data_IF_245454062029
#
_entry.id   IF_245454062029
#
_cell.length_a   1.000
_cell.length_b   1.000
_cell.length_c   1.000
_cell.angle_alpha   90.00
_cell.angle_beta   90.00
_cell.angle_gamma   90.00
#
_symmetry.space_group_name_H-M   'P 1'
#
loop_
_entity.id
_entity.type
_entity.pdbx_description
1 polymer ?
#
# COMPACT_ATOMS: atom_id res chain seq x y z
N UNK A 1 8.56 1.72 46.69
CA UNK A 1 7.40 0.94 46.38
C UNK A 1 6.20 2.17 45.79
N UNK A 2 6.19 2.01 44.61
CA UNK A 2 4.82 2.73 44.11
C UNK A 2 4.99 3.13 42.81
N UNK A 3 5.84 1.81 41.37
CA UNK A 3 6.13 1.53 40.23
C UNK A 3 5.62 0.88 39.49
N UNK A 4 4.14 0.32 39.68
CA UNK A 4 3.29 -1.19 39.45
C UNK A 4 2.39 -1.00 39.16
N UNK A 5 1.64 -0.34 38.16
CA UNK A 5 0.07 -0.26 38.26
C UNK A 5 -0.67 0.56 36.95
N UNK A 6 0.33 0.50 35.51
CA UNK A 6 -0.29 1.25 34.65
C UNK A 6 -0.22 0.55 33.15
N UNK A 7 -0.37 -0.83 33.14
CA UNK A 7 0.74 -1.81 31.85
C UNK A 7 -0.57 -2.83 31.81
N UNK A 8 -1.97 -2.98 32.76
CA UNK A 8 -2.63 -3.81 32.50
C UNK A 8 -4.39 -3.59 31.81
N UNK A 9 -4.43 -2.76 30.84
CA UNK A 9 -5.93 -2.20 30.02
C UNK A 9 -6.28 -2.15 28.76
N UNK A 10 -5.23 -2.66 28.16
CA UNK A 10 -5.79 -2.59 26.82
C UNK A 10 -6.03 -4.02 26.01
N UNK A 11 -6.15 -5.46 26.94
CA UNK A 11 -7.24 -6.48 26.33
C UNK A 11 -7.68 -7.00 27.10
N UNK A 12 -9.43 -6.77 27.06
CA UNK A 12 -10.38 -7.37 27.30
C UNK A 12 -11.84 -6.45 26.22
N UNK A 13 -11.51 -6.80 25.22
CA UNK A 13 -12.91 -6.38 24.48
C UNK A 13 -13.86 -7.70 23.44
N UNK A 14 -13.26 -8.58 23.98
CA UNK A 14 -14.03 -9.62 22.94
C UNK A 14 -15.44 -10.15 23.68
N UNK A 15 -16.37 -9.26 22.58
CA UNK A 15 -18.08 -9.21 22.73
C UNK A 15 -18.45 -10.43 22.10
N UNK A 16 -18.74 -11.77 22.75
CA UNK A 16 -20.10 -12.46 22.64
C UNK A 16 -20.76 -12.22 21.43
N UNK A 17 -20.58 -12.69 20.57
CA UNK A 17 -21.98 -12.39 19.53
C UNK A 17 -22.91 -13.83 19.98
N UNK A 18 -24.25 -13.64 20.60
CA UNK A 18 -25.27 -14.58 20.25
C UNK A 18 -25.96 -14.64 19.18
N UNK A 19 -25.66 -16.00 18.36
CA UNK A 19 -26.43 -16.61 17.36
C UNK A 19 -27.80 -16.91 17.57
N UNK A 20 -28.68 -15.48 16.85
CA UNK A 20 -30.40 -15.41 16.92
C UNK A 20 -30.65 -16.84 15.65
N UNK A 21 -30.66 -17.35 15.47
CA UNK A 21 -31.79 -18.18 14.69
C UNK A 21 -33.11 -17.45 14.34
N UNK A 22 -33.67 -17.00 13.77
CA UNK A 22 -34.72 -16.78 13.43
C UNK A 22 -35.11 -16.82 11.39
N UNK A 23 -35.82 -17.79 11.26
CA UNK A 23 -36.29 -17.67 9.94
C UNK A 23 -37.39 -17.09 10.00
N UNK A 24 -37.11 -16.08 8.82
CA UNK A 24 -38.44 -15.38 8.28
C UNK A 24 -37.77 -15.30 6.65
N UNK A 25 -38.59 -16.00 5.69
CA UNK A 25 -38.71 -16.50 4.20
C UNK A 25 -39.32 -15.26 3.97
N UNK A 26 -38.06 -13.64 3.58
CA UNK A 26 -39.11 -12.77 2.61
C UNK A 26 -38.35 -13.23 0.97
N UNK A 27 -39.36 -13.49 0.25
CA UNK A 27 -39.13 -13.55 -1.37
C UNK A 27 -39.00 -12.04 -1.47
N UNK A 28 -37.57 -11.26 -1.25
CA UNK A 28 -37.09 -10.07 -1.85
C UNK A 28 -36.97 -10.27 -3.25
N UNK A 29 -37.48 -9.39 -4.32
CA UNK A 29 -37.31 -8.92 -5.68
C UNK A 29 -35.55 -8.88 -5.40
N UNK A 30 -34.86 -9.51 -6.37
CA UNK A 30 -33.73 -9.76 -6.66
C UNK A 30 -33.43 -8.44 -7.42
N UNK A 31 -32.83 -7.87 -6.15
CA UNK A 31 -32.18 -6.15 -6.30
C UNK A 31 -30.84 -6.41 -6.88
N UNK A 32 -30.30 -5.85 -8.29
CA UNK A 32 -29.22 -5.68 -8.86
C UNK A 32 -28.39 -5.61 -8.54
N UNK A 33 -27.03 -6.67 -8.11
CA UNK A 33 -25.95 -6.15 -7.15
C UNK A 33 -25.49 -4.66 -7.59
N UNK A 34 -25.28 -4.13 -6.78
CA UNK A 34 -24.96 -3.03 -6.16
C UNK A 34 -23.37 -2.84 -6.79
N UNK A 35 -22.81 -1.92 -7.57
CA UNK A 35 -21.51 -1.68 -7.77
C UNK A 35 -21.33 -0.75 -7.37
N UNK A 36 -19.45 -0.07 -7.69
CA UNK A 36 -19.04 1.07 -6.64
C UNK A 36 -17.43 1.26 -7.45
N UNK A 37 -17.32 2.33 -7.30
CA UNK A 37 -15.74 2.77 -7.90
C UNK A 37 -15.58 3.18 -6.94
N UNK A 38 -13.94 3.24 -6.73
CA UNK A 38 -12.71 3.03 -5.88
C UNK A 38 -11.50 3.73 -6.16
N UNK A 39 -10.86 4.67 -5.45
CA UNK A 39 -9.71 5.37 -5.71
C UNK A 39 -8.58 4.97 -4.62
N UNK A 40 -7.85 4.26 -4.78
CA UNK A 40 -6.37 4.00 -3.52
C UNK A 40 -5.74 5.25 -3.75
N UNK A 41 -6.18 6.21 -2.61
CA UNK A 41 -4.54 7.07 -3.00
C UNK A 41 -3.64 7.05 -1.91
N UNK A 42 -2.22 6.47 -2.58
CA UNK A 42 -1.42 6.52 -1.18
C UNK A 42 -0.07 7.81 -1.23
N UNK A 43 -0.26 7.97 -0.37
CA UNK A 43 0.54 9.62 0.29
C UNK A 43 2.23 8.83 1.34
N UNK A 44 2.88 9.64 0.78
CA UNK A 44 4.25 9.67 1.42
C UNK A 44 3.83 10.60 2.97
N UNK A 45 3.25 10.20 3.61
CA UNK A 45 3.44 10.76 4.91
C UNK A 45 2.50 9.58 5.97
N UNK A 46 2.97 9.76 7.14
CA UNK A 46 2.36 8.39 7.72
C UNK A 46 2.91 8.36 9.40
N UNK A 47 3.95 10.03 9.27
CA UNK A 47 4.78 9.98 10.64
C UNK A 47 4.04 11.15 11.64
N UNK A 48 3.80 12.35 10.78
CA UNK A 48 3.53 13.47 11.37
C UNK A 48 1.67 13.43 11.85
N UNK A 49 1.81 13.75 12.43
CA UNK A 49 0.33 13.86 13.10
C UNK A 49 -0.40 14.57 12.99
N UNK A 50 0.00 15.79 12.46
CA UNK A 50 -0.70 16.85 12.25
C UNK A 50 -1.25 17.27 10.88
N UNK A 51 -0.36 16.73 9.94
CA UNK A 51 -0.23 16.45 8.50
C UNK A 51 -0.96 15.58 8.20
N UNK A 52 -1.50 14.06 9.40
CA UNK A 52 -2.18 12.78 8.60
C UNK A 52 -3.71 13.57 9.27
N UNK A 53 -4.45 14.12 10.39
CA UNK A 53 -4.90 14.67 10.92
C UNK A 53 -5.71 15.70 9.57
N UNK A 54 -4.92 16.53 9.31
CA UNK A 54 -5.35 16.99 8.05
C UNK A 54 -5.43 16.66 6.80
N UNK A 55 -4.79 15.46 6.40
CA UNK A 55 -5.15 14.75 5.09
C UNK A 55 -6.22 14.10 5.42
N UNK A 56 -6.95 13.27 6.60
CA UNK A 56 -8.15 12.79 7.50
C UNK A 56 -9.32 13.51 7.24
N UNK A 57 -9.30 14.76 7.75
CA UNK A 57 -10.36 15.97 7.49
C UNK A 57 -10.65 16.18 6.26
N UNK A 58 -9.31 16.58 5.52
CA UNK A 58 -9.93 16.90 4.31
C UNK A 58 -10.19 15.91 3.32
N UNK A 59 -10.19 14.61 3.46
CA UNK A 59 -10.88 13.92 3.08
C UNK A 59 -12.19 13.35 3.39
N UNK A 60 -12.42 13.58 4.43
CA UNK A 60 -14.04 13.69 5.11
C UNK A 60 -14.99 14.67 4.12
N UNK A 61 -14.02 15.86 4.75
CA UNK A 61 -14.62 16.91 4.16
C UNK A 61 -15.24 17.22 2.31
N UNK A 62 -13.87 16.60 1.60
CA UNK A 62 -14.23 16.17 0.04
C UNK A 62 -15.22 15.35 0.13
N UNK A 63 -15.48 14.16 0.52
CA UNK A 63 -16.19 13.11 0.66
C UNK A 63 -17.47 13.50 1.03
N UNK A 64 -17.66 14.15 2.13
CA UNK A 64 -19.14 14.88 2.50
C UNK A 64 -19.73 15.59 1.20
N UNK A 65 -18.97 16.68 0.33
CA UNK A 65 -19.33 17.62 -0.31
C UNK A 65 -19.53 16.84 -1.72
N UNK A 66 -18.61 16.12 -2.16
CA UNK A 66 -18.69 15.45 -3.42
C UNK A 66 -19.98 13.74 -3.49
N UNK A 67 -20.56 13.39 -2.40
CA UNK A 67 -21.13 12.38 -2.37
C UNK A 67 -19.99 10.68 -2.48
N UNK A 68 -19.12 11.29 -2.05
CA UNK A 68 -18.47 9.90 -1.74
C UNK A 68 -17.83 9.54 -0.32
N UNK A 69 -17.36 8.35 -0.13
CA UNK A 69 -17.04 7.96 0.87
C UNK A 69 -15.29 7.62 1.64
N UNK A 70 -14.71 8.25 2.69
CA UNK A 70 -13.12 7.51 2.86
C UNK A 70 -13.95 6.35 3.32
N UNK A 71 -13.29 5.39 2.41
CA UNK A 71 -13.98 3.91 3.20
C UNK A 71 -12.96 3.03 4.01
N UNK A 72 -11.61 3.64 3.88
CA UNK A 72 -10.45 2.96 4.54
C UNK A 72 -9.17 3.75 4.61
N UNK A 73 -8.68 4.15 5.69
CA UNK A 73 -7.43 4.71 6.09
C UNK A 73 -6.47 3.75 6.53
N UNK A 74 -4.88 3.00 5.60
CA UNK A 74 -4.38 2.22 6.35
C UNK A 74 -2.98 3.40 6.35
N UNK A 75 -2.55 3.67 7.57
CA UNK A 75 -1.54 4.31 7.93
C UNK A 75 -0.80 3.49 8.50
N UNK A 76 0.83 3.49 7.88
CA UNK A 76 2.13 3.18 8.47
C UNK A 76 3.01 3.94 8.90
N UNK A 77 3.32 4.15 9.89
CA UNK A 77 4.40 4.73 10.40
C UNK A 77 5.74 4.45 10.33
N UNK A 78 6.35 3.26 10.46
CA UNK A 78 7.39 2.33 9.64
C UNK A 78 7.74 2.74 8.78
N UNK A 79 6.83 2.87 7.40
CA UNK A 79 7.00 2.89 6.31
C UNK A 79 6.99 4.61 6.13
N UNK A 80 5.92 5.07 6.57
CA UNK A 80 6.35 6.63 6.48
C UNK A 80 4.93 7.02 5.45
N UNK A 81 4.10 6.38 5.32
CA UNK A 81 3.22 5.88 4.40
C UNK A 81 1.73 6.04 4.62
N UNK A 82 0.36 6.62 3.85
CA UNK A 82 -0.77 5.97 4.32
C UNK A 82 -1.03 5.74 3.13
N UNK A 83 -2.55 5.15 2.72
CA UNK A 83 -3.41 4.88 1.47
C UNK A 83 -4.59 5.36 1.76
N UNK A 84 -5.36 5.97 2.03
CA UNK A 84 -6.39 6.03 1.89
C UNK A 84 -7.36 5.61 0.76
N UNK A 85 -8.58 4.63 1.32
CA UNK A 85 -9.46 4.04 0.21
C UNK A 85 -10.55 5.20 0.24
N UNK A 86 -11.08 5.67 -1.29
CA UNK A 86 -12.19 6.80 -1.12
C UNK A 86 -12.93 5.97 -1.97
N UNK A 87 -14.44 5.99 -1.93
CA UNK A 87 -15.61 4.84 -2.98
C UNK A 87 -16.73 5.95 -3.15
N UNK A 88 -17.32 5.40 -4.32
CA UNK A 88 -18.76 5.83 -4.25
C UNK A 88 -19.62 4.48 -4.56
N UNK A 89 -20.65 4.57 -4.27
CA UNK A 89 -21.62 3.29 -4.58
C UNK A 89 -22.35 4.35 -6.01
N UNK A 90 -22.23 2.97 -7.19
CA UNK A 90 -22.94 2.98 -8.11
C UNK A 90 -24.38 2.09 -8.51
N UNK A 91 -25.36 3.20 -8.89
CA UNK A 91 -26.74 2.16 -8.85
C UNK A 91 -26.49 1.62 -10.40
N UNK A 92 -27.23 0.76 -10.46
CA UNK A 92 -26.85 0.13 -12.07
C UNK A 92 -27.38 1.01 -13.53
N UNK A 93 -26.72 1.30 -14.39
CA UNK A 93 -26.56 2.23 -15.29
C UNK A 93 -26.05 3.54 -14.89
N UNK A 94 -25.62 3.94 -13.91
CA UNK A 94 -24.63 5.19 -13.35
C UNK A 94 -23.23 5.00 -13.63
N UNK A 95 -23.05 6.07 -14.38
CA UNK A 95 -21.84 5.81 -15.50
C UNK A 95 -21.36 6.61 -15.18
N UNK A 96 -21.46 8.03 -14.25
CA UNK A 96 -20.45 8.67 -13.72
C UNK A 96 -20.18 9.22 -12.44
N UNK A 97 -19.21 7.39 -12.10
CA UNK A 97 -18.23 8.01 -10.60
C UNK A 97 -17.07 8.49 -10.67
N UNK A 98 -16.46 9.19 -12.09
CA UNK A 98 -15.69 9.53 -12.28
C UNK A 98 -15.37 11.43 -11.91
N UNK A 99 -16.41 11.98 -11.52
CA UNK A 99 -17.04 13.44 -11.51
C UNK A 99 -16.93 13.61 -10.39
N UNK A 100 -17.62 12.71 -9.43
CA UNK A 100 -17.50 13.08 -7.54
C UNK A 100 -15.95 12.44 -7.26
N UNK A 101 -15.78 11.35 -7.51
CA UNK A 101 -14.73 10.93 -6.92
C UNK A 101 -13.19 11.20 -7.02
N UNK A 102 -13.13 11.41 -8.69
CA UNK A 102 -11.93 12.10 -9.04
C UNK A 102 -11.67 13.39 -8.47
N UNK A 103 -12.59 14.39 -8.13
CA UNK A 103 -12.73 15.75 -7.25
C UNK A 103 -12.43 15.67 -6.05
N UNK A 104 -12.85 14.30 -5.29
CA UNK A 104 -12.19 13.70 -3.81
C UNK A 104 -10.72 13.82 -4.11
N UNK A 105 -10.49 12.85 -4.77
CA UNK A 105 -8.91 12.27 -5.21
C UNK A 105 -8.06 13.11 -5.03
N UNK A 106 -8.52 13.89 -5.92
CA UNK A 106 -7.77 15.41 -6.45
C UNK A 106 -7.45 16.49 -5.45
N UNK A 107 -8.67 16.35 -5.00
CA UNK A 107 -8.41 18.03 -3.68
C UNK A 107 -7.42 17.07 -2.50
N UNK A 108 -7.74 16.09 -2.32
CA UNK A 108 -6.58 15.18 -1.44
C UNK A 108 -5.16 15.22 -2.14
N UNK A 109 -5.44 14.90 -3.03
CA UNK A 109 -3.53 14.93 -4.01
C UNK A 109 -2.94 15.77 -3.79
N UNK A 110 -3.79 17.40 -4.08
CA UNK A 110 -3.37 19.01 -4.21
C UNK A 110 -3.05 19.32 -2.69
N UNK A 111 -3.78 18.91 -1.86
CA UNK A 111 -3.50 19.40 -0.05
C UNK A 111 -2.23 18.21 0.35
N UNK A 112 -1.68 16.81 0.25
CA UNK A 112 -1.08 16.44 0.11
C UNK A 112 0.34 17.08 -0.22
N UNK A 113 -0.09 17.41 -1.56
CA UNK A 113 1.54 18.42 -1.72
C UNK A 113 1.78 19.78 -1.73
N UNK A 114 0.84 20.19 -1.11
CA UNK A 114 1.05 21.26 -0.07
C UNK A 114 1.43 21.00 1.22
N UNK A 115 1.79 20.49 2.04
CA UNK A 115 2.05 19.73 3.28
C UNK A 115 3.06 19.30 3.53
N UNK A 116 3.35 18.06 2.66
CA UNK A 116 4.69 16.96 2.37
C UNK A 116 5.81 17.58 1.09
N UNK A 117 7.07 17.70 1.86
CA UNK A 117 7.97 17.97 0.61
C UNK A 117 9.03 16.92 0.67
N UNK A 118 8.64 16.26 -0.75
CA UNK A 118 9.51 15.22 -0.83
C UNK A 118 10.75 15.37 -0.35
N UNK A 119 11.64 16.36 -0.76
CA UNK A 119 13.67 16.54 -0.20
C UNK A 119 13.66 16.32 0.83
N UNK A 120 12.70 16.45 2.01
CA UNK A 120 12.72 16.10 3.29
C UNK A 120 12.41 15.36 4.09
N UNK A 121 12.06 14.60 2.98
CA UNK A 121 10.57 12.99 3.20
C UNK A 121 12.04 12.24 3.40
N UNK A 122 12.19 11.16 4.78
CA UNK A 122 12.47 9.98 5.02
C UNK A 122 11.72 8.54 5.27
N UNK A 123 11.61 7.76 4.73
CA UNK A 123 10.77 6.39 4.52
C UNK A 123 11.93 5.20 4.49
N UNK A 124 11.44 4.31 4.71
CA UNK A 124 11.87 2.72 4.40
C UNK A 124 11.17 2.07 3.33
N UNK A 125 9.74 2.55 2.94
CA UNK A 125 9.32 2.16 2.23
C UNK A 125 9.96 3.12 1.27
N UNK A 126 10.24 2.23 -0.21
CA UNK A 126 10.18 3.14 -1.72
C UNK A 126 9.24 3.76 -2.08
N UNK A 127 9.57 4.98 -2.81
CA UNK A 127 8.31 5.94 -3.48
C UNK A 127 8.87 6.45 -4.75
N UNK A 128 8.25 7.70 -5.41
CA UNK A 128 8.51 7.96 -6.57
C UNK A 128 7.61 9.58 -6.20
N UNK A 129 6.75 9.68 -5.42
CA UNK A 129 5.97 11.06 -5.05
C UNK A 129 5.64 11.38 -3.88
N UNK A 130 5.13 12.52 -3.82
CA UNK A 130 4.77 13.00 -2.41
C UNK A 130 3.24 12.05 -1.95
N UNK A 131 1.97 12.08 -3.50
CA UNK A 131 1.02 11.52 -4.19
C UNK A 131 2.13 10.41 -4.46
N UNK A 132 2.35 9.06 -4.22
CA UNK A 132 3.37 7.78 -4.88
C UNK A 132 2.49 7.64 -5.86
N UNK A 133 1.39 6.90 -5.88
CA UNK A 133 0.45 6.40 -6.45
C UNK A 133 -1.03 6.39 -6.45
N UNK A 134 -2.00 6.42 -7.42
CA UNK A 134 -3.40 6.83 -7.14
C UNK A 134 -3.87 5.43 -8.14
N UNK A 135 -4.32 4.16 -7.12
CA UNK A 135 -4.89 3.26 -8.42
C UNK A 135 -6.71 3.33 -8.03
N UNK A 136 -6.99 3.33 -9.60
CA UNK A 136 -8.66 3.21 -10.01
C UNK A 136 -9.29 2.01 -10.03
N UNK A 137 -9.89 1.33 -9.09
CA UNK A 137 -10.97 0.20 -9.29
C UNK A 137 -12.24 0.26 -9.50
N UNK A 138 -13.06 -1.13 -10.13
CA UNK A 138 -14.37 -0.76 -9.61
C UNK A 138 -14.42 -2.59 -8.75
N UNK A 139 -15.58 -2.33 -8.16
CA UNK A 139 -16.05 -3.33 -7.43
C UNK A 139 -17.56 -3.76 -7.48
N UNK A 140 -18.11 -4.81 -7.48
CA UNK A 140 -19.43 -5.63 -7.84
C UNK A 140 -19.38 -5.37 -9.20
N UNK A 141 -20.96 -5.53 -9.54
CA UNK A 141 -21.16 -5.40 -11.36
C UNK A 141 -20.78 -4.14 -12.02
N UNK A 142 -19.94 -3.45 -11.77
CA UNK A 142 -19.37 -2.44 -12.26
C UNK A 142 -18.87 -2.50 -13.70
N UNK A 143 -18.78 -1.51 -14.74
CA UNK A 143 -17.91 -1.76 -15.62
C UNK A 143 -16.55 -1.57 -15.71
N UNK A 144 -15.56 -1.93 -16.15
CA UNK A 144 -14.07 -1.22 -16.15
C UNK A 144 -13.65 -0.23 -16.51
N UNK A 145 -14.42 0.31 -17.49
CA UNK A 145 -14.20 1.99 -17.95
C UNK A 145 -14.50 2.97 -17.28
N UNK A 146 -15.27 2.60 -16.03
CA UNK A 146 -15.33 3.59 -14.83
C UNK A 146 -13.94 3.90 -14.68
N UNK A 147 -13.44 3.07 -14.11
CA UNK A 147 -12.25 3.42 -13.40
C UNK A 147 -10.80 4.15 -14.22
N UNK A 148 -11.12 3.18 -15.41
CA UNK A 148 -10.32 3.45 -16.81
C UNK A 148 -10.82 5.38 -17.49
N UNK A 149 -11.70 6.00 -16.71
CA UNK A 149 -12.57 7.27 -17.16
C UNK A 149 -11.92 7.83 -16.06
N UNK A 150 -11.88 7.42 -14.67
CA UNK A 150 -11.42 8.26 -13.23
C UNK A 150 -10.00 8.24 -13.39
N UNK A 151 -9.32 7.36 -13.75
CA UNK A 151 -7.71 7.52 -13.47
C UNK A 151 -7.15 8.22 -14.81
N UNK A 152 -8.22 8.52 -15.70
CA UNK A 152 -7.57 9.58 -16.59
C UNK A 152 -8.06 11.22 -16.18
N UNK A 153 -9.28 11.34 -15.64
CA UNK A 153 -9.60 12.65 -14.94
C UNK A 153 -9.03 13.12 -13.50
N UNK A 154 -8.16 11.75 -12.93
CA UNK A 154 -7.47 12.59 -11.98
C UNK A 154 -6.22 12.44 -12.65
N UNK A 155 -5.46 11.95 -13.34
CA UNK A 155 -3.99 11.89 -14.03
C UNK A 155 -4.20 13.45 -14.41
N UNK A 156 -5.03 13.92 -15.87
CA UNK A 156 -5.17 15.17 -15.73
C UNK A 156 -5.18 16.27 -14.97
N UNK A 157 -5.95 16.27 -13.95
CA UNK A 157 -6.17 17.66 -12.98
C UNK A 157 -4.62 17.42 -12.65
N UNK A 158 -4.20 16.74 -12.04
CA UNK A 158 -2.58 16.76 -11.77
C UNK A 158 -1.73 17.05 -12.39
N UNK A 159 -1.51 16.50 -13.42
CA UNK A 159 -0.74 17.05 -14.25
C UNK A 159 -0.55 18.65 -15.05
N UNK A 160 -2.25 18.98 -15.12
CA UNK A 160 -2.03 20.10 -16.10
C UNK A 160 -2.62 21.44 -14.64
N UNK A 161 -3.01 20.63 -13.95
CA UNK A 161 -3.35 21.98 -12.48
C UNK A 161 -2.69 22.03 -11.32
N UNK A 162 -1.99 20.91 -10.83
CA UNK A 162 -0.58 20.93 -10.11
C UNK A 162 0.50 20.63 -10.39
N UNK A 163 0.71 20.80 -11.75
CA UNK A 163 2.29 20.67 -12.31
C UNK A 163 2.91 19.57 -12.36
N UNK A 164 2.57 18.46 -11.68
CA UNK A 164 3.19 17.52 -10.85
C UNK A 164 3.21 16.27 -12.11
N UNK A 165 4.06 15.68 -12.59
CA UNK A 165 4.36 14.47 -14.20
C UNK A 165 3.62 13.35 -13.69
N UNK A 166 2.90 13.09 -14.60
CA UNK A 166 1.71 11.69 -14.36
C UNK A 166 1.80 10.56 -15.40
N UNK A 167 2.27 9.69 -14.90
CA UNK A 167 2.35 8.58 -15.56
C UNK A 167 1.34 7.57 -15.39
N UNK A 168 0.72 7.06 -16.33
CA UNK A 168 -0.25 6.20 -16.39
C UNK A 168 -0.35 4.25 -16.49
N UNK A 169 -0.80 3.53 -15.79
CA UNK A 169 -0.52 2.41 -15.74
C UNK A 169 -1.68 1.30 -15.60
N UNK A 170 -2.07 -0.24 -16.34
CA UNK A 170 -2.61 -0.79 -16.42
C UNK A 170 -3.79 -0.07 -17.77
N UNK A 171 -5.05 -0.69 -17.24
CA UNK A 171 -6.11 -0.40 -18.65
C UNK A 171 -6.31 1.28 -19.07
N UNK A 172 -5.52 1.82 -18.29
CA UNK A 172 -5.59 3.27 -18.14
C UNK A 172 -4.47 3.69 -19.02
N UNK A 173 -3.34 3.09 -19.38
CA UNK A 173 -2.19 3.22 -19.90
C UNK A 173 -2.39 2.50 -21.60
N UNK A 174 -2.38 3.54 -22.55
CA UNK A 174 -2.49 3.23 -24.00
C UNK A 174 -1.18 2.23 -24.25
N UNK A 175 0.09 2.15 -23.50
CA UNK A 175 1.19 1.07 -23.59
C UNK A 175 0.96 -0.21 -22.83
N UNK A 176 -0.38 -0.38 -22.00
CA UNK A 176 -0.93 -1.00 -21.28
C UNK A 176 0.49 -1.68 -20.25
N UNK A 177 1.59 -0.58 -19.96
CA UNK A 177 2.76 -1.21 -18.71
C UNK A 177 2.15 -1.40 -17.46
N UNK A 178 2.59 -2.24 -16.53
CA UNK A 178 2.16 -2.18 -15.23
C UNK A 178 2.80 -1.29 -14.12
N UNK A 179 2.03 -1.48 -12.96
CA UNK A 179 2.65 -0.61 -12.07
C UNK A 179 4.30 -0.62 -11.97
N UNK A 180 4.34 -2.01 -11.58
CA UNK A 180 5.48 -2.60 -11.57
C UNK A 180 6.64 -2.44 -12.45
N UNK A 181 6.39 -2.46 -13.75
CA UNK A 181 7.01 -2.31 -14.59
C UNK A 181 7.65 -0.40 -14.85
N UNK A 182 6.75 0.35 -14.44
CA UNK A 182 7.09 1.62 -14.56
C UNK A 182 7.58 2.08 -13.04
N UNK A 183 7.56 1.38 -11.97
CA UNK A 183 8.58 1.79 -10.56
C UNK A 183 9.87 1.57 -10.59
N UNK A 184 10.31 0.23 -11.62
CA UNK A 184 11.78 -0.51 -11.96
C UNK A 184 12.40 0.53 -13.19
N UNK A 185 11.17 1.28 -14.12
CA UNK A 185 12.14 2.23 -14.86
C UNK A 185 12.33 3.12 -14.35
N UNK A 186 11.35 3.74 -12.87
CA UNK A 186 11.93 5.17 -12.66
C UNK A 186 12.66 4.71 -11.35
N UNK A 187 13.13 4.02 -11.29
CA UNK A 187 14.37 4.03 -9.82
C UNK A 187 13.40 3.28 -8.57
N UNK A 188 12.26 3.29 -8.49
CA UNK A 188 11.48 3.38 -7.44
C UNK A 188 12.14 2.10 -6.52
N UNK A 189 13.22 1.05 -6.87
CA UNK A 189 13.53 -0.07 -6.07
C UNK A 189 15.25 0.42 -5.79
N UNK A 190 15.76 1.10 -6.40
CA UNK A 190 17.60 2.15 -6.07
C UNK A 190 17.21 2.78 -4.54
N UNK A 191 18.45 1.93 -4.00
CA UNK A 191 18.52 2.91 -3.22
C UNK A 191 19.77 3.77 -3.15
N UNK A 192 19.56 4.79 -2.45
CA UNK A 192 20.42 5.42 -2.30
C UNK A 192 21.93 5.76 -1.58
N UNK A 193 22.90 5.81 -2.23
CA UNK A 193 23.89 5.45 -1.03
C UNK A 193 24.03 7.18 0.18
N UNK A 194 23.98 6.38 1.14
CA UNK A 194 24.76 7.27 2.29
C UNK A 194 23.35 7.42 3.25
N UNK A 195 22.06 6.53 2.81
CA UNK A 195 21.02 7.37 3.96
C UNK A 195 20.04 5.81 3.97
N UNK A 196 20.19 5.46 4.96
CA UNK A 196 18.89 4.55 5.62
C UNK A 196 18.10 3.91 5.24
N UNK A 197 17.39 4.51 3.89
CA UNK A 197 16.05 4.79 3.17
C UNK A 197 16.11 5.96 2.02
N UNK A 198 15.04 5.71 1.53
CA UNK A 198 14.76 6.61 0.38
C UNK A 198 15.18 8.08 0.81
N UNK A 199 15.50 8.76 0.17
CA UNK A 199 15.71 10.09 0.63
C UNK A 199 15.39 11.10 -0.78
N UNK A 200 14.08 11.50 -0.92
CA UNK A 200 13.10 11.97 -2.01
C UNK A 200 13.18 11.40 -3.25
N UNK A 201 12.95 11.82 -4.33
CA UNK A 201 13.45 11.45 -5.86
C UNK A 201 14.01 11.82 -6.21
N UNK A 202 14.79 11.03 -6.18
CA UNK A 202 16.33 10.73 -6.92
C UNK A 202 15.88 10.24 -8.50
N UNK A 203 14.88 11.10 -8.91
CA UNK A 203 14.61 10.96 -10.34
C UNK A 203 15.55 11.68 -11.36
N UNK A 204 16.41 10.96 -11.56
CA UNK A 204 17.25 11.70 -12.86
C UNK A 204 17.76 13.17 -13.03
N UNK A 205 18.86 12.94 -11.90
CA UNK A 205 19.26 14.40 -12.91
C UNK A 205 19.41 14.82 -13.58
N UNK A 206 18.85 15.59 -14.85
CA UNK A 206 18.28 16.09 -16.01
C UNK A 206 17.87 14.88 -16.86
N UNK A 207 17.29 14.11 -16.66
CA UNK A 207 16.10 13.25 -16.87
C UNK A 207 14.89 14.09 -17.35
N UNK A 208 14.05 13.94 -18.56
CA UNK A 208 12.95 14.67 -19.21
C UNK A 208 12.10 12.97 -19.40
N UNK A 209 11.25 13.22 -18.47
CA UNK A 209 10.11 12.10 -18.84
C UNK A 209 9.35 12.61 -19.83
N UNK A 210 8.49 11.41 -20.07
CA UNK A 210 7.48 11.25 -21.15
C UNK A 210 5.89 11.03 -20.34
N UNK A 211 5.65 11.71 -19.83
CA UNK A 211 4.40 11.61 -18.78
C UNK A 211 3.06 11.65 -19.54
N UNK A 212 2.21 11.26 -19.50
CA UNK A 212 0.90 11.54 -20.25
C UNK A 212 0.14 12.67 -19.89
N UNK A 213 0.61 13.05 -18.37
CA UNK A 213 -0.30 14.66 -18.38
C UNK A 213 0.73 15.26 -17.41
N UNK A 214 1.14 16.61 -17.68
CA UNK A 214 1.67 17.47 -16.83
C UNK A 214 2.93 17.58 -17.55
N UNK A 215 4.07 18.27 -16.56
CA UNK A 215 5.67 18.73 -17.02
C UNK A 215 5.91 16.90 -16.95
N UNK A 216 7.31 17.48 -18.60
CA UNK A 216 8.30 16.32 -18.56
C UNK A 216 9.38 16.57 -17.43
N UNK A 217 9.37 17.95 -16.69
CA UNK A 217 10.71 18.25 -16.18
C UNK A 217 10.00 17.53 -14.38
N UNK A 218 10.19 16.83 -13.39
CA UNK A 218 10.18 16.25 -12.05
C UNK A 218 10.55 17.57 -11.09
N UNK A 219 9.65 18.27 -10.16
CA UNK A 219 9.34 18.90 -9.48
C UNK A 219 10.28 18.00 -8.62
N UNK A 220 11.49 18.72 -7.35
CA UNK A 220 11.94 17.79 -6.30
C UNK A 220 11.08 17.70 -4.95
N UNK A 221 10.31 18.56 -5.00
CA UNK A 221 9.37 18.43 -3.95
C UNK A 221 8.31 17.47 -4.08
N UNK A 222 7.48 17.32 -4.96
CA UNK A 222 6.66 16.74 -5.29
C UNK A 222 7.13 15.02 -5.93
N UNK A 223 8.31 15.13 -6.67
CA UNK A 223 8.43 13.56 -7.53
C UNK A 223 7.16 13.97 -8.41
N UNK A 224 6.89 12.68 -8.75
CA UNK A 224 5.87 11.78 -9.94
C UNK A 224 4.86 11.02 -9.51
N UNK A 225 3.84 11.00 -10.23
CA UNK A 225 2.46 10.41 -9.47
C UNK A 225 2.23 9.43 -10.94
N UNK A 226 1.86 7.93 -10.32
CA UNK A 226 1.05 7.18 -10.78
C UNK A 226 0.16 6.16 -11.12
N UNK A 227 -0.66 7.24 -12.08
CA UNK A 227 -2.32 6.93 -12.11
C UNK A 227 -2.54 5.51 -12.84
N UNK A 228 -3.39 4.77 -12.25
CA UNK A 228 -4.24 3.18 -12.94
C UNK A 228 -5.30 3.01 -12.56
N UNK A 229 -5.49 2.36 -13.69
CA UNK A 229 -6.99 1.42 -13.70
C UNK A 229 -6.16 -0.09 -13.95
N UNK A 230 -6.88 -0.64 -12.40
CA UNK A 230 -6.70 -2.88 -12.05
C UNK A 230 -7.31 -3.25 -12.17
N UNK A 231 -8.08 -4.43 -12.22
CA UNK A 231 -8.74 -5.28 -11.29
C UNK A 231 -8.32 -4.77 -9.65
N UNK A 232 -9.13 -5.18 -8.46
CA UNK A 232 -8.59 -5.06 -7.52
C UNK A 232 -7.56 -5.76 -6.90
N UNK A 233 -6.48 -5.61 -6.18
CA UNK A 233 -5.14 -5.72 -5.94
C UNK A 233 -5.08 -5.90 -4.36
N UNK A 234 -5.36 -7.19 -3.61
CA UNK A 234 -5.01 -7.73 -2.52
C UNK A 234 -3.49 -7.45 -1.74
N UNK A 235 -3.73 -6.22 -0.30
CA UNK A 235 -2.38 -5.96 -0.12
C UNK A 235 -2.29 -7.17 0.90
N UNK A 236 -1.17 -7.52 1.18
CA UNK A 236 -0.67 -8.53 2.89
C UNK A 236 0.33 -8.59 3.22
N UNK A 237 0.97 -8.45 3.99
CA UNK A 237 2.03 -8.37 4.10
C UNK A 237 2.61 -9.09 5.56
N UNK A 238 3.29 -10.03 5.46
CA UNK A 238 3.72 -10.93 6.73
C UNK A 238 5.36 -10.74 7.17
N UNK A 239 5.27 -9.82 8.72
CA UNK A 239 6.57 -10.11 9.49
C UNK A 239 7.26 -10.70 9.63
N UNK A 240 8.48 -11.07 9.23
CA UNK A 240 9.62 -11.85 9.84
C UNK A 240 11.12 -11.28 10.31
N UNK A 241 11.15 -11.86 11.86
CA UNK A 241 11.94 -11.93 12.52
C UNK A 241 13.19 -12.29 12.41
N UNK A 242 14.44 -11.71 11.88
CA UNK A 242 15.58 -11.83 11.90
C UNK A 242 16.22 -12.12 12.90
N UNK A 243 16.85 -13.32 14.01
CA UNK A 243 17.33 -13.64 14.86
C UNK A 243 18.81 -13.83 14.17
N UNK A 244 19.98 -12.94 14.90
CA UNK A 244 21.41 -13.43 14.17
C UNK A 244 21.71 -14.93 14.87
N UNK A 245 22.38 -15.48 14.66
CA UNK A 245 22.83 -16.31 15.11
C UNK A 245 24.49 -16.54 15.88
N UNK A 246 24.06 -17.15 16.65
CA UNK A 246 25.50 -16.61 17.76
C UNK A 246 27.09 -17.72 17.05
N UNK A 247 28.04 -16.96 16.90
CA UNK A 247 29.05 -17.64 16.27
C UNK A 247 29.52 -16.62 14.99
N UNK A 248 28.69 -16.14 14.32
CA UNK A 248 29.53 -15.32 13.49
C UNK A 248 29.46 -13.48 13.48
N UNK A 249 29.72 -13.49 14.77
CA UNK A 249 30.24 -11.72 15.04
C UNK A 249 31.25 -11.55 14.23
N UNK A 250 31.51 -10.99 13.41
CA UNK A 250 32.88 -10.06 13.30
C UNK A 250 33.37 -9.19 14.47
N UNK A 251 34.84 -9.61 14.92
CA UNK A 251 35.32 -9.13 16.03
C UNK A 251 35.16 -8.20 16.18
N UNK A 252 34.45 -6.98 15.51
CA UNK A 252 35.18 -5.75 15.92
C UNK A 252 33.54 -4.78 16.73
N UNK A 253 33.91 -4.84 17.72
CA UNK A 253 33.13 -4.78 18.74
C UNK A 253 32.33 -3.18 18.81
N UNK A 254 31.93 -2.81 17.71
CA UNK A 254 31.01 -1.79 17.51
C UNK A 254 29.94 -2.66 15.89
N UNK A 255 28.99 -3.66 16.33
CA UNK A 255 28.08 -3.93 15.81
C UNK A 255 26.98 -2.68 15.55
N UNK A 256 27.25 -1.73 14.34
CA UNK A 256 26.24 -1.20 14.25
C UNK A 256 25.03 -1.96 13.84
N UNK A 257 23.67 -1.52 13.63
CA UNK A 257 22.34 -2.38 14.18
C UNK A 257 21.92 -1.40 12.81
N UNK A 258 22.93 -1.25 11.91
CA UNK A 258 22.48 -1.06 10.77
C UNK A 258 23.07 -1.94 9.46
N UNK A 259 24.14 -2.04 10.20
CA UNK A 259 24.77 -2.99 9.25
C UNK A 259 23.91 -4.91 9.37
N UNK A 260 23.51 -4.66 10.99
CA UNK A 260 22.40 -6.32 11.03
C UNK A 260 21.51 -6.23 10.06
N UNK A 261 20.56 -4.64 10.12
CA UNK A 261 19.50 -4.56 9.40
C UNK A 261 19.60 -4.77 8.27
N UNK A 262 20.57 -4.24 7.11
CA UNK A 262 21.24 -4.05 6.09
C UNK A 262 21.23 -5.95 5.41
N UNK A 263 21.91 -6.63 6.52
CA UNK A 263 22.08 -8.19 6.25
C UNK A 263 20.82 -8.65 6.14
N UNK A 264 19.67 -8.60 7.30
CA UNK A 264 18.77 -9.25 7.26
C UNK A 264 17.79 -8.89 6.26
N UNK A 265 17.11 -7.60 5.54
CA UNK A 265 17.02 -7.48 4.47
C UNK A 265 17.43 -7.89 3.42
N UNK A 266 18.57 -7.90 2.68
CA UNK A 266 19.34 -8.49 2.01
C UNK A 266 19.19 -10.01 2.21
N UNK A 267 18.61 -10.54 2.92
CA UNK A 267 18.07 -12.10 2.94
C UNK A 267 16.81 -12.30 3.04
N UNK A 268 16.21 -11.15 3.89
CA UNK A 268 14.58 -11.28 3.16
C UNK A 268 14.42 -11.01 1.79
N UNK A 269 14.98 -10.56 0.83
CA UNK A 269 14.60 -9.91 -0.41
C UNK A 269 15.21 -11.31 -1.15
N UNK A 270 15.79 -12.75 -0.86
CA UNK A 270 15.94 -13.93 -1.41
C UNK A 270 14.56 -14.84 -1.17
N UNK A 271 13.81 -14.20 0.17
CA UNK A 271 12.86 -15.13 0.83
C UNK A 271 11.86 -14.45 0.01
N UNK A 272 11.45 -12.80 -0.19
CA UNK A 272 10.85 -12.22 -1.28
C UNK A 272 10.78 -12.69 -2.51
N UNK A 273 11.49 -12.76 -3.25
CA UNK A 273 11.98 -13.49 -4.64
C UNK A 273 11.50 -15.18 -4.42
N UNK A 274 11.78 -15.92 -3.73
CA UNK A 274 11.47 -17.02 -3.83
C UNK A 274 9.49 -17.05 -3.83
N UNK A 275 8.68 -15.95 -2.89
CA UNK A 275 7.73 -16.23 -2.70
C UNK A 275 6.98 -15.88 -4.23
N UNK A 276 7.54 -14.92 -4.95
CA UNK A 276 7.30 -14.14 -5.77
C UNK A 276 6.65 -15.19 -7.37
N UNK A 277 5.87 -14.86 -7.76
CA UNK A 277 5.93 -15.68 -9.05
C UNK A 277 7.07 -15.12 -10.22
N UNK A 278 7.05 -14.22 -10.20
CA UNK A 278 8.95 -14.06 -11.42
C UNK A 278 10.15 -14.57 -10.83
N UNK A 279 10.11 -14.96 -9.47
CA UNK A 279 11.18 -15.95 -8.68
C UNK A 279 11.04 -17.52 -8.87
N UNK A 280 9.59 -17.93 -9.55
CA UNK A 280 9.11 -19.58 -9.64
C UNK A 280 8.14 -19.77 -8.18
N UNK A 281 7.78 -18.35 -7.42
CA UNK A 281 7.37 -19.23 -6.29
C UNK A 281 5.45 -18.91 -6.68
N UNK A 282 4.36 -18.12 -5.62
CA UNK A 282 3.11 -18.52 -5.91
C UNK A 282 2.85 -17.85 -6.95
N UNK A 283 1.33 -17.97 -8.03
CA UNK A 283 1.05 -17.23 -9.03
C UNK A 283 0.92 -15.99 -8.81
N UNK A 284 1.14 -15.08 -9.38
CA UNK A 284 -0.26 -13.90 -9.51
C UNK A 284 0.76 -13.29 -8.05
N UNK A 285 1.58 -13.26 -7.31
CA UNK A 285 2.06 -12.99 -5.75
C UNK A 285 3.39 -11.81 -6.26
N UNK A 286 3.26 -10.86 -6.12
CA UNK A 286 4.48 -9.71 -6.22
C UNK A 286 4.96 -9.71 -4.74
N UNK A 287 6.11 -9.68 -4.49
CA UNK A 287 6.35 -9.36 -3.22
C UNK A 287 7.69 -8.76 -2.94
N UNK A 288 8.52 -7.99 -2.03
CA UNK A 288 9.42 -7.08 -1.39
C UNK A 288 9.34 -7.30 -0.35
N UNK A 289 10.83 -7.52 0.17
CA UNK A 289 11.23 -7.39 1.84
C UNK A 289 12.02 -6.24 2.24
N UNK A 290 11.22 -5.25 3.41
CA UNK A 290 11.90 -4.09 3.71
C UNK A 290 11.81 -4.20 5.19
N UNK A 291 12.58 -3.66 5.33
CA UNK A 291 12.96 -2.95 7.07
C UNK A 291 11.74 -2.90 7.52
N UNK A 292 11.21 -3.31 8.85
CA UNK A 292 9.69 -2.58 9.52
C UNK A 292 10.20 -2.69 11.19
N UNK A 293 11.41 -2.20 11.70
CA UNK A 293 11.95 -1.94 12.83
C UNK A 293 12.29 -2.69 13.60
N UNK A 294 12.53 -3.09 15.04
CA UNK A 294 13.12 -3.83 15.53
C UNK A 294 11.96 -4.00 16.43
N UNK A 295 12.32 -5.61 17.47
CA UNK A 295 11.84 -6.03 18.34
C UNK A 295 12.65 -6.49 19.69
N UNK A 296 12.25 -7.34 20.58
CA UNK A 296 13.39 -7.97 21.09
C UNK A 296 14.13 -8.80 21.26
N UNK A 297 13.86 -9.59 19.70
CA UNK A 297 14.38 -10.57 19.43
C UNK A 297 15.20 -10.38 18.27
N UNK A 298 15.08 -9.68 17.83
CA UNK A 298 15.48 -8.98 16.45
C UNK A 298 15.29 -8.24 15.51
N UNK A 299 16.09 -8.39 13.97
CA UNK A 299 15.27 -7.53 12.84
C UNK A 299 13.95 -7.78 12.30
N UNK A 300 12.93 -6.72 12.66
CA UNK A 300 11.96 -7.03 11.86
C UNK A 300 12.05 -6.71 10.30
N UNK A 301 11.80 -7.47 9.33
CA UNK A 301 11.43 -7.45 8.30
C UNK A 301 10.37 -7.87 7.19
N UNK A 302 9.91 -6.79 6.81
CA UNK A 302 8.54 -7.17 5.95
C UNK A 302 8.38 -7.51 4.93
N UNK A 303 7.37 -8.68 4.66
CA UNK A 303 7.53 -8.99 3.17
C UNK A 303 6.01 -8.59 3.02
N UNK A 304 6.39 -7.57 2.32
CA UNK A 304 4.55 -6.90 1.37
C UNK A 304 4.71 -7.14 0.18
N UNK A 305 3.13 -7.86 0.06
CA UNK A 305 3.20 -8.35 -1.14
C UNK A 305 1.67 -7.66 -1.45
N UNK A 306 1.57 -7.58 -2.73
CA UNK A 306 0.25 -7.35 -4.30
C UNK A 306 0.16 -9.29 -4.38
N UNK A 307 -1.21 -9.20 -3.92
CA UNK A 307 -1.64 -10.52 -4.44
C UNK A 307 -2.79 -10.26 -5.81
N UNK A 308 -2.01 -10.10 -7.14
CA UNK A 308 -3.10 -9.64 -8.21
C UNK A 308 -4.06 -10.25 -8.24
N UNK A 309 -4.34 -11.86 -8.34
CA UNK A 309 -5.08 -12.54 -8.24
C UNK A 309 -5.40 -13.71 -7.10
N UNK A 310 -5.78 -13.30 -5.88
CA UNK A 310 -6.06 -13.84 -4.20
C UNK A 310 -6.82 -14.70 -4.62
N UNK A 311 -7.83 -15.35 -5.49
CA UNK A 311 -7.86 -16.83 -5.85
C UNK A 311 -7.20 -17.38 -6.27
N UNK A 312 -6.11 -17.67 -6.62
CA UNK A 312 -5.16 -18.18 -6.87
C UNK A 312 -3.91 -18.57 -5.59
N UNK A 313 -4.31 -17.08 -5.52
CA UNK A 313 -2.71 -17.68 -4.07
C UNK A 313 -3.16 -16.31 -3.21
N UNK A 314 -3.97 -16.62 -2.12
CA UNK A 314 -4.47 -16.09 -1.36
C UNK A 314 -3.92 -15.42 0.34
N UNK A 315 -4.44 -14.96 0.97
CA UNK A 315 -3.02 -14.76 2.00
C UNK A 315 -2.73 -16.02 2.64
N UNK A 316 -3.53 -16.50 3.03
CA UNK A 316 -3.41 -17.86 3.54
C UNK A 316 -2.69 -18.92 3.03
N UNK A 317 -2.08 -19.12 1.70
CA UNK A 317 -1.47 -19.84 0.59
C UNK A 317 -0.20 -18.81 0.95
N UNK A 318 0.06 -17.50 1.12
CA UNK A 318 1.21 -16.85 1.47
C UNK A 318 2.18 -16.79 2.64
N UNK A 319 0.86 -17.19 3.58
CA UNK A 319 1.46 -17.10 4.77
C UNK A 319 2.29 -19.08 5.33
N UNK A 320 1.50 -19.57 4.77
CA UNK A 320 1.89 -20.97 3.95
C UNK A 320 3.30 -20.80 3.57
N UNK A 321 3.43 -20.69 2.77
CA UNK A 321 4.53 -20.42 1.94
C UNK A 321 5.84 -19.86 2.46
N UNK A 322 5.65 -18.50 3.77
CA UNK A 322 6.47 -17.69 3.90
C UNK A 322 6.76 -18.56 4.90
N UNK A 323 6.34 -19.26 5.88
CA UNK A 323 6.86 -20.11 6.95
C UNK A 323 7.25 -21.32 6.57
N UNK A 324 7.03 -21.85 5.28
CA UNK A 324 7.88 -22.72 4.63
C UNK A 324 8.83 -22.68 4.25
N UNK A 325 9.55 -21.35 3.53
CA UNK A 325 10.41 -20.68 3.44
C UNK A 325 11.46 -20.13 4.57
N UNK A 326 10.84 -20.08 5.41
CA UNK A 326 11.70 -19.75 6.80
C UNK A 326 12.08 -20.56 7.36
N UNK A 327 11.35 -22.05 7.36
CA UNK A 327 11.76 -22.92 7.82
C UNK A 327 13.35 -23.50 7.24
N UNK A 328 12.81 -23.44 5.91
CA UNK A 328 13.85 -24.25 5.28
C UNK A 328 15.40 -23.28 5.07
N UNK A 329 15.23 -21.64 5.42
CA UNK A 329 16.86 -21.21 5.06
C UNK A 329 17.36 -20.92 6.20
N UNK A 330 16.22 -21.47 7.77
CA UNK A 330 16.87 -21.57 9.27
C UNK A 330 17.20 -23.30 8.82
N UNK A 331 16.93 -23.75 8.45
CA UNK A 331 17.52 -25.38 8.23
C UNK A 331 18.92 -25.31 7.73
N UNK A 332 19.27 -24.30 6.63
CA UNK A 332 20.46 -23.99 5.75
C UNK A 332 21.36 -23.65 6.16
N UNK A 333 22.70 -24.42 6.77
CA UNK A 333 23.50 -23.88 7.72
C UNK A 333 24.60 -22.65 7.50
N UNK A 334 24.21 -22.10 5.93
CA UNK A 334 24.79 -21.10 5.49
C UNK A 334 24.10 -19.99 5.68
N UNK A 335 22.55 -20.11 6.43
CA UNK A 335 22.49 -18.67 6.59
C UNK A 335 22.41 -18.43 7.66
N UNK A 336 22.98 -16.50 7.71
CA UNK A 336 23.31 -15.79 9.27
C UNK A 336 22.20 -15.73 9.88
N UNK A 337 20.93 -16.05 9.99
CA UNK A 337 19.68 -15.78 10.73
C UNK A 337 19.10 -17.43 10.94
N UNK A 338 18.22 -16.81 11.91
CA UNK A 338 16.92 -17.91 12.32
C UNK A 338 15.54 -17.19 11.76
N UNK A 339 15.31 -17.71 11.29
CA UNK A 339 13.58 -16.90 10.61
C UNK A 339 12.89 -17.28 11.48
N UNK A 340 11.62 -16.02 11.68
CA UNK A 340 10.62 -16.71 12.11
C UNK A 340 9.52 -15.85 11.94
N UNK A 341 8.46 -16.73 10.86
CA UNK A 341 7.20 -15.49 10.49
C UNK A 341 6.08 -15.40 11.22
N UNK A 342 5.77 -14.53 11.34
CA UNK A 342 4.91 -13.92 12.24
C UNK A 342 3.13 -14.18 11.58
N UNK A 343 2.25 -13.71 12.15
CA UNK A 343 1.24 -13.75 11.66
C UNK A 343 1.39 -12.35 10.74
N UNK A 344 0.72 -12.81 9.43
CA UNK A 344 0.24 -11.08 8.37
C UNK A 344 -1.37 -10.62 8.42
N UNK A 345 -1.23 -9.42 7.83
CA UNK A 345 -2.15 -9.22 7.87
C UNK A 345 -2.59 -8.16 6.63
N UNK A 346 -3.60 -7.98 6.44
CA UNK A 346 -4.17 -7.53 5.40
C UNK A 346 -3.91 -5.48 5.46
N UNK A 347 -3.41 -4.98 4.32
CA UNK A 347 -3.38 -3.55 4.55
C UNK A 347 -4.38 -3.20 3.77
N UNK A 348 -5.35 -3.44 3.22
CA UNK A 348 -6.91 -2.82 2.42
C UNK A 348 -7.84 -3.82 2.67
N UNK A 349 -8.97 -3.33 2.62
CA UNK A 349 -10.16 -4.32 2.78
C UNK A 349 -10.42 -5.20 1.33
N UNK A 350 -11.38 -6.54 1.34
CA UNK A 350 -11.73 -6.97 0.50
C UNK A 350 -12.82 -6.02 -0.35
N UNK A 351 -12.82 -6.57 -1.76
CA UNK A 351 -14.54 -5.76 -2.42
C UNK A 351 -15.52 -5.80 -2.11
N UNK A 352 -16.38 -7.05 -1.27
CA UNK A 352 -17.05 -7.38 -0.57
C UNK A 352 -17.51 -6.51 0.77
N UNK A 353 -16.25 -6.25 1.38
CA UNK A 353 -16.11 -5.18 2.91
C UNK A 353 -16.58 -3.90 2.14
N UNK A 354 -15.61 -3.52 1.52
CA UNK A 354 -15.81 -2.21 0.45
C UNK A 354 -17.48 -1.94 -0.07
N UNK A 355 -18.05 -2.82 -0.98
CA UNK A 355 -19.78 -2.61 -0.75
C UNK A 355 -20.49 -2.74 0.13
N UNK A 356 -20.19 -3.55 1.44
CA UNK A 356 -20.46 -3.23 2.67
C UNK A 356 -20.63 -1.80 2.87
N UNK A 357 -19.74 -1.03 3.05
CA UNK A 357 -19.09 -0.11 3.39
C UNK A 357 -19.94 1.65 2.56
N UNK A 358 -19.54 0.82 1.50
CA UNK A 358 -20.51 1.97 0.74
C UNK A 358 -22.03 1.79 0.81
N UNK A 359 -22.16 0.86 1.22
CA UNK A 359 -23.74 0.79 1.34
C UNK A 359 -24.49 0.70 2.68
N UNK A 360 -23.52 1.59 4.18
CA UNK A 360 -24.13 1.45 5.06
C UNK A 360 -24.94 3.32 4.74
N UNK A 361 -25.67 3.29 5.79
CA UNK A 361 -26.30 4.49 5.59
C UNK A 361 -24.73 5.45 6.62
N UNK A 362 -25.44 6.84 6.26
CA UNK A 362 -24.57 7.80 6.67
C UNK A 362 -24.95 8.05 8.52
#
# INVERSE_FOLDING_TARGET
MAASALATRAIRGLAKMRMSTSSAAARGKATKAAGGCVAVVYISEGKDAVVMDELESTAERACAKHGARVVNVFRDVEYNRTGFTLGVRLDVGEVDAAGPLGAVATILAERALSLVDLREHAATHPRCGVVDHISCHVVGDTDAGVAVALAHRIGAHIGEHLSVPVLLYGAASAKKKGLADLRRAHGYFRETAGAGGWAGAHFVEGGFLDPEYGPKQVPPAAGIVMVGATPWVCNYNVPICAVERFGKLTTNGDGDDATSTSRAVRAGRRLAKKLSERGGGLPGVQAMALPHGHDQFGVIVEIACNLLDSKRAGPQAVQMEIKRLCALETSDGECDFDWNARDGYATNLTPETILERLAAER
#
